data_IF_655953120226
#
_entry.id   IF_655953120226
#
_cell.length_a   1.000
_cell.length_b   1.000
_cell.length_c   1.000
_cell.angle_alpha   90.00
_cell.angle_beta   90.00
_cell.angle_gamma   90.00
#
_symmetry.space_group_name_H-M   'P 1'
#
loop_
_entity.id
_entity.type
_entity.pdbx_description
1 polymer ?
#
# COMPACT_ATOMS: atom_id res chain seq x y z
N UNK A 1 4.49 -9.91 7.53
CA UNK A 1 3.69 -8.78 7.58
C UNK A 1 2.40 -8.60 7.98
N UNK A 2 2.41 -8.51 9.55
CA UNK A 2 0.80 -8.03 10.18
C UNK A 2 0.58 -6.56 10.54
N UNK A 3 -0.51 -6.24 9.21
CA UNK A 3 -0.92 -5.12 9.06
C UNK A 3 -2.39 -4.72 9.90
N UNK A 4 -2.13 -4.89 11.28
CA UNK A 4 -3.75 -4.60 12.12
C UNK A 4 -4.16 -3.68 11.48
N UNK A 5 -5.81 -2.99 11.84
CA UNK A 5 -6.61 -2.50 11.38
C UNK A 5 -6.88 -2.01 9.80
N UNK A 6 -6.19 -2.39 9.10
CA UNK A 6 -6.81 -1.98 7.37
C UNK A 6 -7.65 -2.94 6.62
N UNK A 7 -8.03 -3.94 6.88
CA UNK A 7 -8.70 -5.02 6.73
C UNK A 7 -9.28 -5.56 7.99
N UNK A 8 -10.09 -5.30 9.00
CA UNK A 8 -10.47 -5.50 9.79
C UNK A 8 -11.66 -6.17 10.01
N UNK A 9 -12.25 -5.72 9.34
CA UNK A 9 -13.72 -6.79 8.46
C UNK A 9 -13.17 -7.97 7.71
N UNK A 10 -12.05 -8.18 7.55
CA UNK A 10 -11.71 -9.43 6.51
C UNK A 10 -10.75 -10.10 7.12
N UNK A 11 -10.13 -9.85 8.79
CA UNK A 11 -8.68 -10.47 9.69
C UNK A 11 -8.51 -11.73 9.16
N UNK A 12 -10.08 -12.40 9.35
CA UNK A 12 -10.04 -13.65 9.20
C UNK A 12 -10.47 -14.64 7.55
N UNK A 13 -10.21 -13.71 6.68
CA UNK A 13 -10.72 -13.97 5.50
C UNK A 13 -9.41 -14.88 4.79
N UNK A 14 -9.31 -15.23 3.84
CA UNK A 14 -8.14 -15.62 2.89
C UNK A 14 -7.82 -15.12 1.81
N UNK A 15 -7.15 -14.58 1.37
CA UNK A 15 -6.20 -14.04 0.44
C UNK A 15 -6.50 -15.74 -1.04
N UNK A 16 -7.07 -14.71 -2.36
CA UNK A 16 -7.39 -15.71 -3.17
C UNK A 16 -6.73 -14.99 -4.48
N UNK A 17 -5.83 -15.54 -5.56
CA UNK A 17 -5.27 -14.79 -6.54
C UNK A 17 -6.70 -15.36 -7.99
N UNK A 18 -7.42 -14.03 -8.74
CA UNK A 18 -8.07 -14.18 -9.49
C UNK A 18 -7.28 -14.28 -10.68
N UNK A 19 -6.96 -15.56 -11.65
CA UNK A 19 -5.90 -15.98 -12.63
C UNK A 19 -6.73 -15.06 -13.60
N UNK A 20 -8.09 -14.34 -13.55
CA UNK A 20 -8.48 -13.82 -15.07
C UNK A 20 -8.38 -12.48 -14.98
N UNK A 21 -9.06 -12.05 -13.71
CA UNK A 21 -8.34 -10.87 -13.24
C UNK A 21 -7.08 -10.12 -13.31
N UNK A 22 -6.36 -11.06 -12.92
CA UNK A 22 -4.89 -10.88 -12.34
C UNK A 22 -5.47 -9.93 -11.20
N UNK A 23 -5.72 -10.20 -10.11
CA UNK A 23 -6.26 -9.58 -8.98
C UNK A 23 -5.94 -10.51 -7.52
N UNK A 24 -5.46 -9.98 -6.10
CA UNK A 24 -5.98 -10.56 -5.27
C UNK A 24 -7.68 -10.17 -4.75
N UNK A 25 -8.48 -11.12 -4.19
CA UNK A 25 -9.54 -11.68 -3.96
C UNK A 25 -9.17 -11.36 -2.30
N UNK A 26 -10.21 -11.27 -1.62
CA UNK A 26 -10.96 -12.10 -0.52
C UNK A 26 -12.04 -12.88 -0.28
N UNK A 27 -11.84 -14.16 0.68
CA UNK A 27 -13.14 -15.47 0.42
C UNK A 27 -12.92 -15.62 1.64
N UNK A 28 -14.30 -15.63 2.35
CA UNK A 28 -14.84 -15.95 3.70
C UNK A 28 -13.91 -17.54 3.96
N UNK A 29 -13.93 -17.74 5.46
CA UNK A 29 -13.44 -19.37 5.88
C UNK A 29 -15.03 -20.07 5.26
N UNK A 30 -13.72 -20.94 5.31
CA UNK A 30 -15.53 -22.29 4.55
C UNK A 30 -16.48 -21.65 3.53
N UNK A 31 -16.22 -20.82 2.68
CA UNK A 31 -17.07 -20.68 1.73
C UNK A 31 -15.98 -20.47 0.52
N UNK A 32 -16.68 -20.85 -0.95
CA UNK A 32 -16.26 -21.18 -1.95
C UNK A 32 -16.25 -19.99 -2.85
N UNK A 33 -17.80 -18.84 -2.14
CA UNK A 33 -17.75 -17.53 -3.11
C UNK A 33 -16.52 -16.15 -2.69
N UNK A 34 -16.62 -15.65 -3.41
CA UNK A 34 -15.52 -14.47 -4.12
C UNK A 34 -16.48 -13.56 -3.64
N UNK A 35 -16.35 -13.14 -2.34
CA UNK A 35 -17.41 -11.22 -1.87
C UNK A 35 -17.15 -10.18 -2.61
N UNK A 36 -17.71 -9.58 -2.68
CA UNK A 36 -17.13 -7.76 -3.60
C UNK A 36 -16.78 -7.18 -1.73
N UNK A 37 -15.47 -6.67 -1.78
CA UNK A 37 -15.08 -5.81 -0.94
C UNK A 37 -15.86 -5.00 -1.06
N UNK A 38 -16.19 -4.45 0.52
CA UNK A 38 -16.88 -2.49 0.19
C UNK A 38 -15.41 -1.53 0.43
N UNK A 39 -15.62 -0.30 0.15
CA UNK A 39 -15.00 0.49 -0.07
C UNK A 39 -13.74 0.40 -1.00
N UNK A 40 -13.74 1.62 -2.03
CA UNK A 40 -12.50 2.29 -2.12
C UNK A 40 -11.09 2.03 -1.65
N UNK A 41 -11.08 2.10 -0.37
CA UNK A 41 -10.05 2.47 0.76
C UNK A 41 -9.32 0.39 0.51
N UNK A 42 -10.38 -0.21 1.08
CA UNK A 42 -9.92 -1.57 1.13
C UNK A 42 -9.68 -2.65 -0.32
N UNK A 43 -9.88 -1.84 -1.54
CA UNK A 43 -9.21 -1.94 -2.96
C UNK A 43 -8.54 -1.55 -2.96
N UNK A 44 -7.71 -0.38 -2.65
CA UNK A 44 -6.35 0.55 -2.77
C UNK A 44 -5.68 -0.36 -1.53
N UNK A 45 -5.93 -1.07 -0.47
CA UNK A 45 -5.11 -1.72 0.46
C UNK A 45 -4.34 -3.05 -0.28
N UNK A 46 -5.46 -3.86 -1.07
CA UNK A 46 -5.31 -4.66 -1.89
C UNK A 46 -4.62 -4.90 -3.07
N UNK A 47 -4.79 -3.52 -3.97
CA UNK A 47 -3.88 -3.11 -4.61
C UNK A 47 -2.24 -3.23 -4.40
N UNK A 48 -1.71 -2.44 -2.81
CA UNK A 48 -0.61 -2.44 -2.32
C UNK A 48 -0.04 -3.53 -2.40
N UNK A 49 -0.95 -4.71 -1.89
CA UNK A 49 -0.54 -5.88 -1.14
C UNK A 49 -0.06 -6.73 -2.61
N UNK A 50 -0.94 -6.24 -3.47
CA UNK A 50 -0.72 -7.20 -5.15
C UNK A 50 0.45 -6.95 -5.35
N UNK A 51 0.93 -5.83 -5.56
CA UNK A 51 2.18 -4.98 -6.07
C UNK A 51 3.22 -5.46 -5.26
N UNK A 52 3.02 -5.38 -4.24
CA UNK A 52 4.26 -5.78 -3.17
C UNK A 52 4.73 -7.44 -3.23
N UNK A 53 3.47 -8.22 -3.12
CA UNK A 53 3.40 -9.21 -3.35
C UNK A 53 4.37 -10.10 -4.35
N UNK A 54 3.94 -9.46 -5.98
CA UNK A 54 4.44 -9.82 -7.02
C UNK A 54 5.65 -9.31 -7.03
N UNK A 55 6.59 -8.35 -6.55
CA UNK A 55 7.60 -7.79 -6.52
C UNK A 55 8.75 -8.73 -6.06
N UNK A 56 8.25 -9.19 -4.30
CA UNK A 56 8.69 -9.98 -3.42
C UNK A 56 8.71 -11.07 -4.43
N UNK A 57 7.65 -11.72 -4.98
CA UNK A 57 8.16 -13.11 -5.91
C UNK A 57 9.05 -13.07 -7.06
N UNK A 58 8.81 -12.11 -7.57
CA UNK A 58 9.82 -11.19 -8.44
C UNK A 58 11.46 -11.46 -7.71
N UNK A 59 11.56 -10.84 -6.91
CA UNK A 59 13.11 -10.97 -6.32
C UNK A 59 13.52 -12.40 -5.19
N UNK A 60 12.16 -12.73 -5.05
CA UNK A 60 12.69 -14.57 -4.40
C UNK A 60 12.85 -15.60 -5.46
N UNK A 61 12.58 -15.18 -6.97
CA UNK A 61 12.92 -15.87 -7.83
C UNK A 61 14.17 -15.29 -8.71
N UNK A 62 14.50 -14.57 -8.71
CA UNK A 62 15.91 -13.99 -8.69
C UNK A 62 15.91 -13.23 -10.40
N UNK A 63 14.45 -13.06 -10.85
CA UNK A 63 14.02 -12.41 -12.02
C UNK A 63 14.41 -11.28 -12.10
N UNK A 64 15.52 -10.88 -13.83
CA UNK A 64 16.23 -9.93 -14.22
C UNK A 64 15.23 -8.86 -14.98
N UNK A 65 13.55 -9.34 -15.28
CA UNK A 65 12.95 -8.74 -16.05
C UNK A 65 11.87 -7.84 -15.46
N UNK A 66 11.66 -7.72 -13.99
CA UNK A 66 11.09 -6.88 -12.92
C UNK A 66 11.70 -5.97 -12.19
N UNK A 67 11.74 -4.69 -12.70
CA UNK A 67 12.41 -4.28 -11.69
C UNK A 67 12.07 -3.56 -10.36
N UNK A 68 13.67 -3.47 -9.36
CA UNK A 68 13.32 -3.43 -7.99
C UNK A 68 12.75 -1.65 -7.63
N UNK A 69 12.13 -1.55 -7.91
CA UNK A 69 11.25 0.00 -8.35
C UNK A 69 9.84 -0.21 -7.88
N UNK A 70 9.06 -0.01 -7.52
CA UNK A 70 7.88 0.71 -7.17
C UNK A 70 7.50 2.09 -7.51
N UNK A 71 6.58 2.79 -8.43
CA UNK A 71 5.55 4.10 -8.40
C UNK A 71 4.47 3.99 -8.10
N UNK A 72 4.41 4.68 -6.76
CA UNK A 72 2.90 4.79 -6.63
C UNK A 72 2.32 6.36 -6.73
N UNK A 73 0.67 6.68 -7.26
CA UNK A 73 0.62 7.64 -7.85
C UNK A 73 -0.47 8.22 -6.76
N UNK A 74 -0.48 9.06 -5.61
CA UNK A 74 -1.52 8.81 -4.63
C UNK A 74 -2.25 8.07 -3.92
N UNK A 75 -1.38 6.78 -3.33
CA UNK A 75 -2.15 5.66 -2.31
C UNK A 75 -3.31 6.24 -1.39
N UNK A 76 -3.27 7.84 -0.91
CA UNK A 76 -3.76 8.10 -0.13
C UNK A 76 -5.32 8.81 -0.55
N UNK A 77 -5.52 9.20 -2.00
CA UNK A 77 -6.58 9.56 -2.20
C UNK A 77 -8.22 8.68 -1.69
N UNK A 78 -8.21 7.28 -1.73
CA UNK A 78 -9.18 6.23 -1.54
C UNK A 78 -9.82 6.96 -0.09
N UNK A 79 -8.74 6.90 0.88
CA UNK A 79 -8.73 7.74 2.31
C UNK A 79 -8.60 9.03 2.84
N UNK A 80 -8.39 9.94 1.59
CA UNK A 80 -8.51 11.36 1.49
C UNK A 80 -9.01 11.62 0.47
N UNK A 81 -10.34 12.66 1.09
CA UNK A 81 -11.05 13.79 0.34
C UNK A 81 -10.98 14.93 0.12
N UNK A 82 -11.15 15.30 -1.58
CA UNK A 82 -10.78 16.59 -2.35
C UNK A 82 -10.69 18.14 -1.70
N UNK A 83 -10.19 18.59 -1.98
CA UNK A 83 -9.77 19.97 -3.00
C UNK A 83 -11.06 20.63 -1.69
N UNK A 84 -10.79 20.98 -0.72
CA UNK A 84 -11.45 22.71 -0.01
C UNK A 84 -12.52 22.25 1.30
N UNK A 85 -12.25 21.28 2.06
CA UNK A 85 -13.22 21.06 3.25
C UNK A 85 -11.90 20.55 4.26
N UNK A 86 -11.26 21.04 5.20
CA UNK A 86 -10.67 21.03 6.19
C UNK A 86 -11.95 20.74 7.25
N UNK A 87 -12.48 19.92 7.65
CA UNK A 87 -12.44 19.47 9.33
C UNK A 87 -12.65 18.35 9.70
N UNK A 88 -13.28 17.61 8.92
CA UNK A 88 -13.73 16.10 9.40
C UNK A 88 -12.96 14.91 8.34
N UNK A 89 -11.58 14.58 8.57
CA UNK A 89 -10.87 13.24 8.39
C UNK A 89 -11.12 12.47 9.68
N UNK A 90 -12.16 11.37 9.80
CA UNK A 90 -12.32 10.47 10.77
C UNK A 90 -11.29 9.64 10.77
N UNK A 91 -10.80 9.82 12.19
CA UNK A 91 -9.20 9.43 12.90
C UNK A 91 -9.46 8.00 12.43
N UNK A 92 -10.39 7.06 11.83
CA UNK A 92 -10.26 5.76 11.28
C UNK A 92 -9.30 5.46 10.11
N UNK A 93 -9.81 7.02 8.75
CA UNK A 93 -9.37 7.37 7.73
C UNK A 93 -7.86 7.62 7.75
N UNK A 94 -7.47 8.37 8.55
CA UNK A 94 -5.99 8.47 9.01
C UNK A 94 -5.20 7.73 9.29
N UNK A 95 -5.93 6.49 10.53
CA UNK A 95 -5.32 5.19 10.81
C UNK A 95 -5.14 4.56 9.45
N UNK A 96 -6.02 4.56 8.18
CA UNK A 96 -5.78 3.32 7.35
C UNK A 96 -4.76 4.36 6.19
N UNK A 97 -4.44 5.37 6.46
CA UNK A 97 -3.76 6.29 5.63
C UNK A 97 -2.12 5.70 6.35
N UNK A 98 -1.97 6.38 7.54
CA UNK A 98 -0.56 5.61 7.74
C UNK A 98 -0.40 3.89 8.10
N UNK A 99 -1.23 3.22 8.31
CA UNK A 99 -1.21 1.31 8.21
C UNK A 99 -0.74 1.36 6.69
N UNK A 100 -0.82 1.66 5.72
CA UNK A 100 -0.55 1.86 4.10
C UNK A 100 0.89 2.13 4.38
N UNK A 101 1.00 3.53 5.25
CA UNK A 101 3.02 3.40 4.77
C UNK A 101 3.71 3.31 5.34
N UNK A 102 2.59 2.42 6.67
CA UNK A 102 3.66 1.48 7.49
C UNK A 102 3.92 0.00 6.66
N UNK A 103 3.01 -0.04 6.24
CA UNK A 103 3.50 -1.49 5.43
C UNK A 103 4.30 -1.23 3.66
N UNK A 104 4.02 -0.03 3.74
CA UNK A 104 5.13 0.22 2.40
C UNK A 104 6.64 0.20 3.02
N UNK A 105 6.79 0.63 4.22
CA UNK A 105 8.28 1.15 5.03
C UNK A 105 8.61 -0.41 5.66
N UNK A 106 7.78 -1.19 5.82
CA UNK A 106 7.83 -2.25 6.32
C UNK A 106 8.41 -3.11 5.25
N UNK A 107 8.33 -2.92 3.76
CA UNK A 107 8.25 -3.89 3.07
C UNK A 107 9.88 -3.07 2.03
N UNK A 108 9.98 -2.20 2.37
CA UNK A 108 11.42 -1.77 2.02
C UNK A 108 12.55 -2.13 3.51
N UNK A 109 12.11 -2.44 4.44
CA UNK A 109 12.65 -3.14 5.31
C UNK A 109 12.99 -4.35 4.60
N UNK A 110 11.90 -5.62 4.62
CA UNK A 110 11.97 -6.68 4.61
C UNK A 110 12.70 -6.57 3.51
N UNK A 111 12.96 -6.33 2.43
CA UNK A 111 13.39 -6.38 0.99
C UNK A 111 14.96 -6.12 0.84
N UNK A 112 15.72 -4.59 1.40
CA UNK A 112 16.58 -4.55 1.64
C UNK A 112 17.64 -5.46 3.08
N UNK A 113 16.81 -5.53 4.40
CA UNK A 113 17.39 -6.20 5.23
C UNK A 113 17.30 -7.54 5.46
N UNK A 114 16.67 -8.15 4.65
CA UNK A 114 15.69 -9.80 4.64
C UNK A 114 16.67 -10.18 3.90
N UNK A 115 15.91 -9.86 2.44
CA UNK A 115 16.37 -10.48 1.54
C UNK A 115 17.58 -9.98 0.90
N UNK A 116 18.32 -8.95 1.55
CA UNK A 116 19.81 -8.11 1.41
C UNK A 116 19.77 -8.28 -0.20
N UNK A 117 18.73 -7.34 -0.92
CA UNK A 117 17.95 -6.83 -2.12
C UNK A 117 17.73 -5.52 -2.08
N UNK A 118 18.53 -4.88 -3.09
CA UNK A 118 17.85 -3.65 -2.97
C UNK A 118 16.61 -2.95 -3.94
N UNK A 119 15.88 -2.25 -3.14
CA UNK A 119 14.21 -2.04 -3.50
C UNK A 119 13.62 -0.43 -3.04
N UNK A 120 13.37 0.05 -4.29
CA UNK A 120 12.92 1.03 -4.24
C UNK A 120 11.40 2.06 -4.15
N UNK A 121 11.16 2.85 -3.52
CA UNK A 121 9.56 3.02 -3.53
C UNK A 121 9.44 4.58 -4.14
N UNK A 122 8.98 4.96 -5.20
CA UNK A 122 8.49 6.50 -5.27
C UNK A 122 7.22 6.75 -5.48
N UNK A 123 6.92 7.73 -4.43
CA UNK A 123 4.88 7.98 -3.95
C UNK A 123 4.90 9.56 -4.23
N UNK A 124 4.22 9.80 -5.21
CA UNK A 124 3.30 11.07 -5.33
C UNK A 124 2.31 10.99 -4.27
N UNK A 125 2.67 11.96 -3.22
CA UNK A 125 1.35 11.72 -2.50
C UNK A 125 1.19 13.97 -1.85
N UNK A 126 -0.22 13.97 -1.35
CA UNK A 126 -0.42 15.48 -1.03
C UNK A 126 -0.70 15.52 0.33
N UNK A 127 -0.62 13.80 1.21
CA UNK A 127 -1.47 14.52 2.54
C UNK A 127 0.31 14.98 3.49
N UNK A 128 -0.25 15.36 4.25
CA UNK A 128 0.72 16.18 5.08
C UNK A 128 2.12 15.09 5.81
N UNK A 129 2.91 15.63 5.96
CA UNK A 129 4.34 15.05 6.64
C UNK A 129 3.96 14.14 7.67
N UNK A 130 2.99 14.77 8.91
CA UNK A 130 2.57 14.25 10.05
C UNK A 130 2.19 12.91 9.94
N UNK A 131 1.56 12.57 8.45
CA UNK A 131 1.29 11.40 8.31
C UNK A 131 2.07 9.98 8.44
N UNK A 132 3.80 10.14 7.89
CA UNK A 132 4.79 9.08 7.69
C UNK A 132 5.86 9.89 8.58
N UNK A 133 5.34 10.52 10.11
CA UNK A 133 6.52 10.55 11.04
C UNK A 133 6.76 9.58 11.30
N UNK A 134 8.28 8.97 11.96
CA UNK A 134 8.59 8.05 12.22
C UNK A 134 8.77 6.91 11.41
N UNK A 135 8.96 6.92 10.48
CA UNK A 135 8.89 5.81 9.15
C UNK A 135 10.66 6.16 9.01
N UNK A 136 11.16 5.59 8.41
CA UNK A 136 12.86 5.48 8.55
C UNK A 136 13.24 5.48 6.58
N UNK A 137 12.44 4.80 6.58
CA UNK A 137 12.93 4.48 4.97
C UNK A 137 12.33 5.52 3.90
N UNK A 138 12.06 6.59 4.86
CA UNK A 138 11.00 7.97 3.76
C UNK A 138 12.49 8.98 3.79
N UNK A 139 12.35 9.18 2.53
CA UNK A 139 13.16 10.57 2.06
C UNK A 139 11.66 11.67 1.42
N UNK A 140 11.86 12.39 2.44
CA UNK A 140 10.39 13.18 1.52
C UNK A 140 11.70 14.32 0.96
N UNK A 141 11.23 14.65 -0.57
CA UNK A 141 11.89 15.85 -0.92
C UNK A 141 11.17 16.77 -1.13
N UNK A 142 11.68 18.17 -1.47
CA UNK A 142 11.12 19.14 -1.25
C UNK A 142 10.02 19.28 -2.24
N UNK A 143 8.85 20.79 -2.30
CA UNK A 143 7.85 20.28 -3.03
C UNK A 143 8.15 21.31 -4.64
N UNK A 144 7.83 20.26 -5.14
CA UNK A 144 7.82 20.95 -7.00
C UNK A 144 6.68 22.16 -6.83
N UNK A 145 7.68 23.53 -6.30
CA UNK A 145 6.86 24.75 -6.79
C UNK A 145 7.78 25.79 -7.19
N UNK A 146 7.28 26.83 -8.37
CA UNK A 146 7.91 27.96 -8.96
C UNK A 146 9.19 27.05 -10.00
N UNK A 147 9.07 25.89 -10.59
CA UNK A 147 9.51 25.63 -11.65
C UNK A 147 10.88 25.43 -11.49
N UNK A 148 10.98 24.94 -10.24
CA UNK A 148 12.07 23.60 -9.93
C UNK A 148 12.50 22.76 -10.09
N UNK A 149 11.70 22.08 -11.77
CA UNK A 149 11.63 20.79 -11.98
C UNK A 149 12.58 20.99 -13.21
#
# INVERSE_FOLDING_TARGET
>A
QQVNGALDNYANWYASFNYKDKKIQLRKPKSTLIENIGSSSNHMFLHLIHFLSLHEVAINKGSKFVPSFLIIDQPSRPYWGDDGASKDVKYSDQEKIKIAFQLLNNFIDTVNINYKHEFQILMFEHVPSIMFKGLNNIHLLDPFRGGNA
#
